data_IF_507949891461
#
_entry.id   IF_507949891461
#
_cell.length_a   1.000
_cell.length_b   1.000
_cell.length_c   1.000
_cell.angle_alpha   90.00
_cell.angle_beta   90.00
_cell.angle_gamma   90.00
#
_symmetry.space_group_name_H-M   'P 1'
#
loop_
_entity.id
_entity.type
_entity.pdbx_description
1 polymer ?
#
# COMPACT_ATOMS: atom_id res chain seq x y z
N UNK A 1 32.39 11.09 0.73
CA UNK A 1 31.44 10.94 0.24
C UNK A 1 30.03 11.24 1.23
N UNK A 2 29.37 12.80 1.01
CA UNK A 2 28.16 12.44 1.65
C UNK A 2 27.34 11.58 1.83
N UNK A 3 27.50 10.95 2.76
CA UNK A 3 26.41 9.57 3.12
C UNK A 3 24.71 9.98 2.77
N UNK A 4 24.08 9.99 1.36
CA UNK A 4 22.63 10.61 1.58
C UNK A 4 21.59 10.07 2.40
N UNK A 5 20.61 11.14 2.63
CA UNK A 5 19.14 10.68 3.33
C UNK A 5 18.60 10.73 3.00
N UNK A 6 17.06 9.51 3.30
CA UNK A 6 16.09 9.74 3.04
C UNK A 6 15.17 10.59 4.02
N UNK A 7 14.56 11.26 3.17
CA UNK A 7 13.26 12.50 3.39
C UNK A 7 12.23 11.98 4.19
N UNK A 8 11.92 12.01 5.61
CA UNK A 8 9.94 11.89 5.33
C UNK A 8 8.93 13.09 5.52
N UNK A 9 7.88 12.78 4.89
CA UNK A 9 7.48 12.00 4.02
C UNK A 9 7.96 11.96 2.87
N UNK A 10 7.96 10.44 2.52
CA UNK A 10 8.94 10.26 0.69
C UNK A 10 7.97 11.06 -0.27
N UNK A 11 6.41 11.03 0.00
CA UNK A 11 5.77 11.73 -0.79
C UNK A 11 4.70 12.52 -0.05
N UNK A 12 4.77 13.69 0.31
CA UNK A 12 4.05 14.93 1.38
C UNK A 12 2.88 14.84 0.70
N UNK A 13 1.64 15.20 1.70
CA UNK A 13 0.26 15.76 1.23
C UNK A 13 -0.64 14.66 0.72
N UNK A 14 -1.75 14.54 0.03
CA UNK A 14 -2.58 13.22 0.10
C UNK A 14 -2.11 12.43 -0.87
N UNK A 15 -1.43 11.46 0.10
CA UNK A 15 -0.89 10.44 -0.75
C UNK A 15 -0.91 8.94 0.32
N UNK A 16 -2.31 8.73 1.03
CA UNK A 16 -2.16 7.63 1.65
C UNK A 16 -2.72 5.99 0.98
N UNK A 17 -2.16 5.76 2.00
CA UNK A 17 -2.32 4.05 1.55
C UNK A 17 -1.17 3.11 0.58
N UNK A 18 -0.26 3.43 0.64
CA UNK A 18 1.04 3.09 -0.29
C UNK A 18 1.34 1.25 -0.37
N UNK A 19 1.13 1.14 -1.97
CA UNK A 19 1.26 -0.02 -1.99
C UNK A 19 2.65 0.50 -3.13
N UNK A 20 3.96 -0.42 -2.69
CA UNK A 20 5.22 -0.39 -3.05
C UNK A 20 5.13 -2.32 -4.34
N UNK A 21 6.33 -2.11 -5.02
CA UNK A 21 6.81 -3.21 -5.89
C UNK A 21 8.23 -2.62 -6.45
N UNK A 22 8.87 -4.08 -6.84
CA UNK A 22 9.81 -3.07 -7.47
C UNK A 22 10.33 -4.34 -8.72
N UNK A 23 10.68 -4.17 -10.15
CA UNK A 23 10.93 -4.85 -11.25
C UNK A 23 12.57 -4.30 -11.20
N UNK A 24 13.46 -5.62 -11.43
CA UNK A 24 14.76 -5.00 -11.51
C UNK A 24 15.62 -4.30 -10.48
N UNK A 25 15.82 -2.71 -10.53
CA UNK A 25 16.37 -1.90 -9.81
C UNK A 25 15.22 -0.91 -9.75
N UNK A 26 14.40 -0.81 -10.51
CA UNK A 26 13.16 0.43 -10.75
C UNK A 26 11.95 -0.29 -9.26
N UNK A 27 11.74 1.05 -8.75
CA UNK A 27 10.68 1.00 -7.59
C UNK A 27 9.13 1.44 -7.90
N UNK A 28 7.81 1.11 -7.85
CA UNK A 28 6.59 1.53 -8.22
C UNK A 28 5.69 1.47 -7.07
N UNK A 29 5.45 2.87 -7.24
CA UNK A 29 4.44 3.35 -5.53
C UNK A 29 3.15 3.48 -5.88
N UNK A 30 1.79 3.07 -5.90
CA UNK A 30 0.74 3.40 -5.94
C UNK A 30 -0.48 4.02 -4.61
N UNK A 31 -0.69 4.74 -4.52
CA UNK A 31 -1.69 5.58 -3.95
C UNK A 31 -3.29 5.65 -3.75
N UNK A 32 -3.62 5.45 -2.49
CA UNK A 32 -5.14 5.59 -2.91
C UNK A 32 -5.80 7.25 -3.50
N UNK A 33 -6.91 7.90 -3.63
CA UNK A 33 -7.22 8.72 -4.47
C UNK A 33 -8.88 8.88 -4.22
N UNK A 34 -9.35 8.10 -3.42
CA UNK A 34 -10.80 8.14 -2.89
C UNK A 34 -11.78 8.93 -4.08
N UNK A 35 -12.45 10.02 -4.16
CA UNK A 35 -13.38 10.71 -4.89
C UNK A 35 -12.79 11.50 -6.04
N UNK A 36 -11.12 11.38 -6.05
CA UNK A 36 -10.22 12.73 -6.82
C UNK A 36 -10.27 11.94 -8.35
N UNK A 37 -9.99 12.49 -9.36
CA UNK A 37 -9.97 12.05 -10.48
C UNK A 37 -9.02 12.71 -11.24
N UNK A 38 -7.55 12.25 -12.31
CA UNK A 38 -7.43 10.78 -12.53
C UNK A 38 -7.29 10.22 -11.34
N UNK A 39 -7.68 9.20 -11.10
CA UNK A 39 -7.49 8.15 -9.84
C UNK A 39 -6.15 7.10 -10.02
N UNK A 40 -5.84 7.37 -8.74
CA UNK A 40 -4.47 5.91 -8.85
C UNK A 40 -3.34 6.18 -9.14
N UNK A 41 -2.64 7.08 -8.58
CA UNK A 41 -1.63 8.10 -8.96
C UNK A 41 -0.27 7.36 -8.71
N UNK A 42 0.58 7.04 -9.73
CA UNK A 42 1.71 6.36 -9.34
C UNK A 42 2.88 7.04 -9.85
N UNK A 43 4.25 6.07 -8.97
CA UNK A 43 5.24 6.90 -8.36
C UNK A 43 5.97 6.00 -8.68
N UNK A 44 7.09 6.83 -9.40
CA UNK A 44 8.59 5.68 -9.30
C UNK A 44 9.85 6.52 -8.67
N UNK A 45 11.01 5.34 -8.44
CA UNK A 45 11.80 5.61 -8.11
C UNK A 45 12.70 4.91 -8.19
N UNK A 46 14.36 5.46 -8.19
CA UNK A 46 15.47 4.01 -8.24
C UNK A 46 16.20 3.94 -6.85
N UNK A 47 15.45 4.72 -5.40
CA UNK A 47 16.48 4.98 -4.48
C UNK A 47 15.87 4.93 -3.57
N UNK A 48 14.66 4.69 -3.44
CA UNK A 48 13.07 4.79 -2.53
C UNK A 48 13.30 5.80 -1.62
N UNK A 49 14.37 7.28 -2.21
CA UNK A 49 14.14 8.88 -1.40
C UNK A 49 13.64 9.71 -2.86
N UNK A 50 13.88 9.38 -3.61
CA UNK A 50 13.13 10.38 -4.86
C UNK A 50 12.23 9.86 -5.51
N UNK A 51 11.12 10.53 -5.56
CA UNK A 51 10.06 9.55 -6.53
C UNK A 51 9.13 11.19 -7.29
N UNK A 52 8.89 10.21 -8.42
CA UNK A 52 8.48 11.25 -9.84
C UNK A 52 6.73 10.74 -9.59
N UNK A 53 5.67 11.25 -9.91
CA UNK A 53 4.55 10.83 -10.20
C UNK A 53 4.65 10.67 -12.18
N UNK A 54 4.75 9.52 -12.46
CA UNK A 54 4.71 8.72 -13.81
C UNK A 54 3.28 8.83 -14.69
N UNK A 55 2.29 8.59 -13.91
CA UNK A 55 1.38 8.33 -14.53
C UNK A 55 0.08 8.79 -13.20
N UNK A 56 -1.22 8.40 -13.83
CA UNK A 56 -2.08 7.47 -13.05
C UNK A 56 -2.88 6.73 -13.82
N UNK A 57 -3.34 5.48 -12.86
CA UNK A 57 -3.91 4.20 -13.42
C UNK A 57 -5.28 4.44 -13.88
N UNK A 58 -6.04 4.83 -13.54
CA UNK A 58 -7.62 4.72 -13.41
C UNK A 58 -7.51 6.41 -14.40
N UNK A 59 -8.71 6.14 -15.59
CA UNK A 59 -9.03 7.57 -15.87
C UNK A 59 -9.89 7.27 -17.36
N UNK A 60 -10.30 7.95 -18.04
CA UNK A 60 -11.38 7.99 -18.91
C UNK A 60 -11.19 6.93 -19.51
N UNK A 61 -9.81 7.11 -20.59
CA UNK A 61 -9.52 6.10 -21.25
C UNK A 61 -9.73 4.75 -21.05
N UNK A 62 -9.47 4.54 -19.89
CA UNK A 62 -9.67 3.37 -19.45
C UNK A 62 -11.49 2.69 -18.90
N UNK A 63 -11.69 3.58 -19.39
CA UNK A 63 -13.60 3.83 -18.78
C UNK A 63 -13.95 3.69 -17.15
N UNK A 64 -12.62 4.26 -16.63
CA UNK A 64 -13.09 4.41 -14.90
C UNK A 64 -14.01 5.99 -14.95
N UNK A 65 -14.72 5.22 -13.86
CA UNK A 65 -15.83 6.69 -13.32
C UNK A 65 -15.58 6.80 -11.87
N UNK A 66 -15.63 7.94 -11.59
CA UNK A 66 -15.45 8.60 -9.75
C UNK A 66 -16.89 9.75 -9.99
N UNK A 67 -17.57 9.59 -8.70
CA UNK A 67 -18.76 10.39 -8.28
C UNK A 67 -18.11 11.40 -7.51
N UNK A 68 -18.37 13.14 -7.54
CA UNK A 68 -17.91 13.57 -6.50
C UNK A 68 -18.91 13.44 -5.15
N UNK A 69 -18.80 14.19 -3.81
CA UNK A 69 -19.18 13.98 -2.62
C UNK A 69 -19.71 12.41 -2.41
N UNK A 70 -18.68 11.57 -2.67
CA UNK A 70 -18.46 10.65 -2.07
C UNK A 70 -17.77 10.59 -0.27
N UNK A 71 -17.39 11.44 0.03
CA UNK A 71 -16.42 11.63 1.29
C UNK A 71 -15.35 10.90 1.19
N UNK A 72 -15.31 9.94 2.51
CA UNK A 72 -14.55 9.12 2.68
C UNK A 72 -14.52 7.52 1.73
N UNK A 73 -15.32 7.47 0.55
CA UNK A 73 -15.42 6.43 -0.56
C UNK A 73 -14.63 6.94 -1.74
N UNK A 74 -15.05 5.75 -2.75
CA UNK A 74 -14.13 6.02 -4.15
C UNK A 74 -13.42 4.95 -3.84
N UNK A 75 -11.89 5.29 -4.78
CA UNK A 75 -11.32 4.56 -5.21
C UNK A 75 -10.31 4.27 -3.63
N UNK A 76 -10.46 3.32 -2.83
CA UNK A 76 -9.83 3.10 -1.42
C UNK A 76 -8.20 2.42 -1.77
N UNK A 77 -7.42 1.45 -0.71
CA UNK A 77 -6.24 1.52 -1.35
C UNK A 77 -5.92 0.33 -2.15
N UNK A 78 -4.74 0.77 -3.35
CA UNK A 78 -4.28 0.37 -4.08
C UNK A 78 -3.61 -1.06 -3.89
N UNK A 79 -3.51 -1.84 -4.58
CA UNK A 79 -1.74 -2.84 -4.18
C UNK A 79 -1.19 -3.06 -5.81
N UNK A 80 -0.22 -2.73 -5.33
CA UNK A 80 0.10 -2.56 -6.93
C UNK A 80 1.57 -4.32 -7.01
N UNK A 81 1.34 -4.44 -7.59
CA UNK A 81 2.34 -5.98 -7.76
C UNK A 81 2.77 -6.11 -9.42
N UNK A 82 3.69 -7.18 -9.40
CA UNK A 82 4.35 -7.24 -11.05
C UNK A 82 4.54 -8.27 -11.63
N UNK A 83 4.31 -9.04 -12.33
CA UNK A 83 4.37 -10.64 -12.33
C UNK A 83 4.56 -10.94 -13.72
N UNK A 84 5.33 -11.73 -14.26
CA UNK A 84 5.92 -11.89 -15.62
C UNK A 84 5.74 -11.09 -16.99
N UNK A 85 5.82 -9.73 -16.81
CA UNK A 85 6.23 -8.83 -17.64
C UNK A 85 4.80 -7.88 -17.39
N UNK A 86 4.07 -7.83 -16.72
CA UNK A 86 2.83 -7.39 -15.92
C UNK A 86 2.90 -6.38 -14.96
N UNK A 87 2.71 -5.33 -15.01
CA UNK A 87 2.15 -4.63 -14.22
C UNK A 87 0.49 -5.04 -13.64
N UNK A 88 -0.22 -5.35 -12.39
CA UNK A 88 -1.14 -5.53 -12.03
C UNK A 88 -1.36 -4.23 -10.74
N UNK A 89 -2.80 -3.70 -10.82
CA UNK A 89 -3.67 -3.12 -9.10
C UNK A 89 -4.21 -3.36 -8.97
N UNK A 90 -4.77 -3.88 -8.17
CA UNK A 90 -5.96 -4.42 -7.40
C UNK A 90 -6.16 -3.60 -6.82
N UNK A 91 -7.54 -3.04 -6.54
CA UNK A 91 -8.00 -1.89 -5.52
C UNK A 91 -9.95 -2.16 -5.50
N UNK A 92 -10.37 -1.60 -4.55
CA UNK A 92 -11.66 -1.42 -4.63
C UNK A 92 -12.48 0.07 -4.77
N UNK A 93 -13.34 0.20 -5.53
CA UNK A 93 -14.11 1.65 -5.90
C UNK A 93 -15.50 1.20 -4.67
N UNK A 94 -15.17 1.38 -3.94
CA UNK A 94 -16.50 1.22 -2.68
C UNK A 94 -17.72 2.54 -3.56
N UNK A 95 -17.82 3.01 -4.35
CA UNK A 95 -18.82 4.04 -4.99
C UNK A 95 -19.18 2.98 -6.20
N UNK A 96 -18.28 2.07 -6.47
CA UNK A 96 -19.05 1.14 -7.67
C UNK A 96 -19.54 -0.22 -7.35
N UNK A 97 -18.61 -0.97 -8.35
CA UNK A 97 -19.06 -2.23 -8.17
C UNK A 97 -17.81 -3.53 -7.12
N UNK A 98 -17.52 -2.67 -5.93
CA UNK A 98 -16.44 -3.08 -5.27
C UNK A 98 -15.13 -3.14 -5.95
N UNK A 99 -14.33 -4.66 -6.02
CA UNK A 99 -12.79 -4.74 -6.32
C UNK A 99 -12.76 -4.91 -7.96
N UNK A 100 -11.48 -4.60 -8.47
CA UNK A 100 -11.53 -4.59 -9.48
C UNK A 100 -10.25 -4.64 -9.74
N UNK A 101 -9.24 -5.64 -10.81
CA UNK A 101 -7.65 -4.97 -11.23
C UNK A 101 -7.70 -4.47 -12.48
N UNK A 102 -6.47 -4.23 -12.49
CA UNK A 102 -6.45 -3.34 -13.75
C UNK A 102 -5.15 -3.62 -14.05
N UNK A 103 -4.19 -3.70 -15.17
CA UNK A 103 -2.89 -4.18 -16.16
C UNK A 103 -2.15 -3.33 -16.87
N UNK A 104 -1.16 -3.45 -16.84
CA UNK A 104 -0.42 -2.23 -17.79
C UNK A 104 0.72 -3.26 -18.23
N UNK A 105 1.42 -3.49 -19.08
CA UNK A 105 3.26 -3.48 -19.25
C UNK A 105 4.19 -2.48 -19.03
N UNK A 106 3.35 -1.37 -19.17
CA UNK A 106 4.37 -0.23 -19.04
C UNK A 106 3.58 0.55 -17.78
N UNK A 107 4.15 1.01 -16.64
CA UNK A 107 3.94 1.47 -15.44
C UNK A 107 3.01 2.94 -15.68
N UNK A 108 3.60 3.44 -16.90
CA UNK A 108 2.94 5.05 -17.36
C UNK A 108 1.93 4.97 -18.22
N UNK A 109 1.22 2.98 -18.37
CA UNK A 109 0.18 3.08 -19.01
C UNK A 109 0.36 2.67 -20.59
N UNK A 110 -0.87 2.46 -21.41
CA UNK A 110 -2.17 2.56 -20.66
C UNK A 110 -2.41 1.14 -20.42
N UNK A 111 -3.22 1.57 -19.41
CA UNK A 111 -4.00 1.13 -18.22
C UNK A 111 -4.97 -0.07 -19.02
N UNK A 112 -5.47 -1.06 -18.77
CA UNK A 112 -6.38 -2.07 -19.09
C UNK A 112 -7.84 -1.69 -18.57
N UNK A 113 -8.76 -1.36 -19.22
CA UNK A 113 -9.88 -1.46 -18.45
C UNK A 113 -10.17 -2.52 -16.90
N UNK A 114 -10.99 -1.84 -16.07
CA UNK A 114 -11.02 -2.63 -15.07
C UNK A 114 -11.90 -4.16 -15.23
N UNK A 115 -10.99 -4.69 -14.47
CA UNK A 115 -11.92 -6.49 -14.81
C UNK A 115 -12.42 -6.34 -12.83
N UNK A 116 -13.86 -6.38 -12.75
CA UNK A 116 -14.35 -6.29 -11.89
C UNK A 116 -14.16 -7.89 -10.86
N UNK A 117 -13.67 -8.02 -9.92
CA UNK A 117 -13.79 -9.01 -8.61
C UNK A 117 -15.57 -9.32 -8.32
N UNK A 118 -16.17 -9.26 -8.44
CA UNK A 118 -17.84 -9.25 -7.24
C UNK A 118 -17.75 -10.64 -6.79
N UNK A 119 -16.57 -11.54 -6.77
CA UNK A 119 -16.78 -12.66 -5.87
C UNK A 119 -16.38 -12.66 -4.44
N UNK A 120 -15.58 -11.51 -4.50
CA UNK A 120 -14.06 -10.86 -3.17
C UNK A 120 -14.57 -9.61 -3.19
N UNK A 121 -15.64 -9.91 -1.77
CA UNK A 121 -16.12 -8.53 -1.02
C UNK A 121 -14.64 -8.01 -0.39
N UNK A 122 -15.48 -6.77 0.24
CA UNK A 122 -15.24 -5.68 1.16
C UNK A 122 -13.58 -4.61 0.47
N UNK A 123 -13.15 -3.88 1.38
CA UNK A 123 -11.98 -3.45 0.38
C UNK A 123 -10.50 -4.33 0.90
N UNK A 124 -9.69 -2.91 0.55
CA UNK A 124 -8.62 -3.43 0.81
C UNK A 124 -7.67 -5.39 0.15
N UNK A 125 -8.24 -5.68 -0.96
CA UNK A 125 -8.35 -6.83 -1.80
C UNK A 125 -7.08 -6.38 -2.28
N UNK A 126 -5.33 -7.66 -1.66
CA UNK A 126 -4.54 -7.35 -2.26
C UNK A 126 -4.25 -8.86 -3.25
N UNK A 127 -3.10 -8.75 -4.06
CA UNK A 127 -3.28 -9.72 -5.30
C UNK A 127 -1.73 -10.48 -4.53
N UNK A 128 -1.45 -11.66 -4.80
CA UNK A 128 -0.32 -12.47 -4.24
C UNK A 128 0.23 -13.52 -5.44
N UNK A 129 1.22 -13.22 -6.04
CA UNK A 129 1.79 -14.47 -7.22
C UNK A 129 2.81 -15.04 -6.11
N UNK A 130 2.57 -16.31 -6.52
CA UNK A 130 3.78 -17.20 -5.67
C UNK A 130 4.89 -17.70 -6.40
N UNK A 131 5.84 -18.29 -5.94
CA UNK A 131 6.58 -18.61 -6.95
C UNK A 131 6.57 -20.19 -7.87
N UNK A 132 5.30 -20.71 -7.15
CA UNK A 132 4.89 -21.94 -8.14
C UNK A 132 3.79 -20.80 -9.12
N UNK A 133 3.73 -19.86 -9.52
CA UNK A 133 3.17 -19.47 -10.07
C UNK A 133 1.55 -19.10 -10.08
N UNK A 134 1.28 -19.82 -9.17
CA UNK A 134 -0.41 -19.64 -8.78
C UNK A 134 -0.50 -18.08 -8.26
N UNK A 135 -2.05 -17.48 -8.65
CA UNK A 135 -2.35 -16.53 -7.80
C UNK A 135 -2.95 -16.36 -6.89
N UNK A 136 -3.08 -15.79 -5.96
CA UNK A 136 -4.11 -15.37 -4.90
C UNK A 136 -4.39 -14.00 -4.92
N UNK A 137 -5.40 -13.99 -3.94
CA UNK A 137 -6.34 -12.62 -3.18
C UNK A 137 -6.52 -13.11 -2.25
N UNK A 138 -5.73 -11.97 -1.19
CA UNK A 138 -6.33 -11.82 0.21
C UNK A 138 -6.65 -10.29 0.30
N UNK A 139 -7.85 -10.83 1.09
CA UNK A 139 -8.84 -9.54 2.02
C UNK A 139 -9.29 -10.05 2.97
N UNK A 140 -9.82 -8.53 3.60
CA UNK A 140 -10.33 -8.72 4.99
C UNK A 140 -11.80 -9.58 4.39
N UNK A 141 -12.45 -9.58 5.59
CA UNK A 141 -14.48 -9.45 5.34
C UNK A 141 -14.63 -9.94 6.65
N UNK A 142 -15.89 -10.42 6.59
CA UNK A 142 -17.06 -10.72 7.76
C UNK A 142 -16.77 -11.73 8.51
N UNK A 143 -16.34 -12.34 9.52
CA UNK A 143 -17.12 -13.70 10.33
C UNK A 143 -17.32 -13.64 11.44
N UNK A 144 -18.52 -13.66 11.61
CA UNK A 144 -19.45 -14.06 12.55
C UNK A 144 -19.19 -14.69 14.29
N UNK A 145 -18.57 -15.60 13.93
CA UNK A 145 -17.37 -16.84 14.40
C UNK A 145 -16.36 -15.97 15.64
N UNK A 146 -15.91 -15.00 15.06
CA UNK A 146 -14.88 -14.04 15.87
C UNK A 146 -15.23 -13.14 16.82
N UNK A 147 -14.59 -12.71 18.09
CA UNK A 147 -14.59 -11.24 19.24
C UNK A 147 -14.82 -10.22 18.07
N UNK A 148 -14.71 -9.96 17.23
CA UNK A 148 -14.75 -8.71 16.44
C UNK A 148 -15.54 -8.65 15.11
N UNK A 149 -16.04 -9.70 14.98
CA UNK A 149 -16.73 -10.26 13.81
C UNK A 149 -15.83 -10.01 12.54
N UNK A 150 -14.26 -10.30 12.12
CA UNK A 150 -13.59 -10.31 11.46
C UNK A 150 -12.33 -10.69 10.98
N UNK A 151 -11.78 -11.83 10.06
CA UNK A 151 -11.06 -12.45 9.19
C UNK A 151 -10.35 -11.90 7.89
N UNK A 152 -9.32 -12.00 7.81
CA UNK A 152 -8.08 -12.57 6.85
C UNK A 152 -8.67 -13.72 6.16
N UNK A 153 -9.00 -13.45 4.37
CA UNK A 153 -9.27 -14.88 3.71
C UNK A 153 -8.31 -14.62 2.69
N UNK A 154 -7.92 -15.98 2.23
CA UNK A 154 -7.09 -16.15 0.94
C UNK A 154 -8.00 -16.68 -0.22
N UNK A 155 -7.73 -16.18 -1.11
CA UNK A 155 -9.23 -16.83 -2.56
C UNK A 155 -8.16 -17.66 -3.61
N UNK A 156 -7.96 -18.27 -4.05
CA UNK A 156 -7.63 -19.32 -5.17
C UNK A 156 -7.44 -18.33 -6.68
N UNK A 157 -6.88 -17.60 -7.38
CA UNK A 157 -7.44 -16.54 -8.50
C UNK A 157 -6.66 -17.10 -9.47
N UNK A 158 -7.67 -16.82 -10.69
CA UNK A 158 -6.79 -17.12 -12.01
C UNK A 158 -6.75 -15.94 -12.77
N UNK A 159 -5.59 -15.08 -12.79
CA UNK A 159 -6.06 -14.40 -14.00
C UNK A 159 -5.87 -13.81 -15.05
N UNK A 160 -6.09 -15.44 -15.59
CA UNK A 160 -6.11 -15.56 -17.15
C UNK A 160 -7.62 -15.39 -17.22
N UNK A 161 -7.94 -16.22 -16.84
CA UNK A 161 -9.31 -16.44 -16.87
C UNK A 161 -10.26 -15.28 -16.04
N UNK A 162 -10.09 -14.50 -15.08
CA UNK A 162 -11.00 -13.11 -14.71
C UNK A 162 -11.97 -14.03 -13.27
N UNK A 163 -11.51 -14.94 -12.32
CA UNK A 163 -11.88 -15.38 -11.48
C UNK A 163 -11.54 -16.17 -10.76
N UNK A 164 -12.19 -16.33 -9.54
CA UNK A 164 -12.06 -17.16 -8.67
C UNK A 164 -11.64 -19.01 -8.99
N UNK A 165 -11.12 -19.56 -7.96
CA UNK A 165 -10.63 -21.13 -9.42
C UNK A 165 -10.49 -21.75 -8.01
N UNK A 166 -10.83 -21.44 -6.76
CA UNK A 166 -10.75 -22.61 -5.31
C UNK A 166 -11.47 -21.91 -4.39
N UNK A 167 -11.44 -22.44 -3.00
CA UNK A 167 -12.24 -22.44 -2.33
C UNK A 167 -11.33 -21.27 -1.31
N UNK A 168 -12.45 -20.20 -0.91
CA UNK A 168 -11.97 -18.93 -0.10
C UNK A 168 -11.98 -19.52 1.61
N UNK A 169 -10.65 -19.16 1.63
CA UNK A 169 -10.09 -19.42 3.40
C UNK A 169 -9.62 -18.54 4.02
N UNK A 170 -9.94 -19.03 5.15
CA UNK A 170 -10.33 -18.07 6.53
C UNK A 170 -8.22 -18.77 6.94
N UNK A 171 -7.46 -17.55 7.01
CA UNK A 171 -6.19 -17.47 7.03
C UNK A 171 -5.46 -16.88 8.34
N UNK A 172 -6.54 -16.37 8.92
CA UNK A 172 -5.72 -15.34 10.43
C UNK A 172 -7.16 -14.57 10.69
N UNK A 173 -7.27 -14.31 11.68
CA UNK A 173 -8.43 -13.26 12.48
C UNK A 173 -7.53 -11.80 12.20
N UNK A 174 -6.56 -11.82 13.48
CA UNK A 174 -6.07 -10.31 13.80
C UNK A 174 -4.93 -10.74 15.35
N UNK A 175 -3.92 -9.57 15.52
CA UNK A 175 -3.24 -10.11 16.13
C UNK A 175 -3.87 -9.09 18.01
N UNK A 176 -4.79 -8.29 17.45
CA UNK A 176 -5.46 -8.41 18.83
C UNK A 176 -7.12 -8.74 18.80
N UNK A 177 -7.25 -9.52 19.77
CA UNK A 177 -8.42 -10.27 19.77
C UNK A 177 -9.79 -9.01 20.06
N UNK A 178 -10.07 -8.00 20.22
CA UNK A 178 -11.14 -7.04 19.10
C UNK A 178 -10.53 -6.02 18.54
N UNK A 179 -9.58 -6.58 17.48
CA UNK A 179 -9.16 -5.16 17.31
C UNK A 179 -10.15 -4.69 16.59
N UNK A 180 -9.71 -3.08 16.57
CA UNK A 180 -10.97 -2.05 15.66
C UNK A 180 -10.29 -2.52 14.08
N UNK A 181 -11.62 -2.49 12.95
CA UNK A 181 -10.79 -1.97 11.62
C UNK A 181 -9.57 -3.09 11.30
N UNK A 182 -9.48 -4.21 11.56
CA UNK A 182 -8.49 -5.26 10.62
C UNK A 182 -8.40 -5.29 9.20
N UNK A 183 -7.44 -4.51 8.25
CA UNK A 183 -7.53 -4.20 7.25
C UNK A 183 -6.26 -4.20 6.50
N UNK A 184 -6.05 -3.79 5.03
CA UNK A 184 -4.76 -4.03 4.61
C UNK A 184 -3.69 -5.13 4.33
N UNK A 185 -4.05 -6.75 4.00
CA UNK A 185 -3.16 -8.03 4.12
C UNK A 185 -2.58 -7.55 3.11
N UNK A 186 -1.28 -8.00 3.49
CA UNK A 186 -0.57 -8.00 1.97
C UNK A 186 0.36 -9.68 2.69
N UNK A 187 0.93 -10.28 1.30
CA UNK A 187 1.31 -11.80 1.48
C UNK A 187 2.69 -11.60 1.21
N UNK A 188 3.60 -11.86 1.64
CA UNK A 188 5.03 -12.25 1.30
C UNK A 188 5.58 -13.93 1.48
N UNK A 189 6.35 -14.68 0.24
CA UNK A 189 6.81 -15.30 1.08
C UNK A 189 8.27 -15.69 0.83
N UNK A 190 9.25 -15.67 1.99
CA UNK A 190 10.18 -15.20 2.72
C UNK A 190 10.61 -16.68 3.39
N UNK A 191 12.18 -16.97 2.87
CA UNK A 191 12.40 -18.21 3.66
C UNK A 191 11.64 -19.24 3.36
N UNK A 192 11.35 -19.78 4.12
CA UNK A 192 10.31 -21.10 4.87
C UNK A 192 8.92 -20.79 4.99
N UNK A 193 8.16 -19.78 4.88
CA UNK A 193 7.05 -19.00 5.76
C UNK A 193 7.04 -17.84 4.54
N UNK A 194 5.54 -17.91 4.97
CA UNK A 194 4.25 -17.04 4.13
C UNK A 194 4.00 -16.05 5.49
N UNK A 195 4.07 -14.60 5.09
CA UNK A 195 4.36 -13.86 6.21
C UNK A 195 2.53 -12.88 5.52
N UNK A 196 1.80 -12.94 6.51
CA UNK A 196 0.66 -11.87 6.40
C UNK A 196 1.01 -10.42 6.94
N UNK A 197 1.49 -9.28 6.44
CA UNK A 197 1.15 -8.09 7.22
C UNK A 197 -0.28 -7.46 6.63
N UNK A 198 -0.72 -7.09 8.18
CA UNK A 198 -1.92 -6.17 7.97
C UNK A 198 -2.03 -4.89 8.68
N UNK A 199 -2.96 -4.27 8.72
CA UNK A 199 -3.51 -2.71 9.49
C UNK A 199 -4.02 -3.43 10.49
N UNK A 200 -4.10 -2.58 11.78
CA UNK A 200 -5.02 -2.86 12.51
C UNK A 200 -4.85 -1.05 13.49
N UNK A 201 -6.54 -0.96 14.18
CA UNK A 201 -6.72 0.09 15.36
C UNK A 201 -7.34 1.36 14.36
N UNK A 202 -7.65 1.34 12.95
CA UNK A 202 -8.36 1.98 12.53
C UNK A 202 -7.15 3.10 11.64
N UNK A 203 -7.46 3.79 10.57
CA UNK A 203 -6.36 5.01 10.73
C UNK A 203 -6.53 5.91 10.65
N UNK A 204 -6.05 6.25 12.07
CA UNK A 204 -6.36 7.10 13.15
C UNK A 204 -5.42 7.20 14.05
N UNK A 205 -5.11 7.44 15.50
CA UNK A 205 -3.88 7.46 16.49
C UNK A 205 -4.02 6.64 16.71
N UNK A 206 -4.90 5.20 16.69
CA UNK A 206 -4.47 3.88 17.07
C UNK A 206 -4.07 3.03 16.07
N UNK A 207 -3.93 3.42 15.20
CA UNK A 207 -3.29 3.06 13.66
C UNK A 207 -1.68 2.12 14.23
N UNK A 208 -1.51 1.00 13.33
CA UNK A 208 -0.61 0.02 13.93
C UNK A 208 -0.30 -1.08 12.57
N UNK A 209 1.01 -1.77 12.59
CA UNK A 209 1.05 -2.93 11.29
C UNK A 209 1.34 -3.92 12.38
N UNK A 210 0.69 -4.87 11.86
CA UNK A 210 0.64 -5.96 12.41
C UNK A 210 0.90 -7.14 11.68
N UNK A 211 1.75 -8.17 12.23
CA UNK A 211 2.29 -9.48 10.94
C UNK A 211 2.26 -10.71 11.78
N UNK A 212 1.77 -11.92 11.17
CA UNK A 212 1.76 -13.39 11.29
C UNK A 212 2.81 -14.06 9.86
N UNK A 213 2.67 -15.22 10.28
CA UNK A 213 3.26 -15.75 9.45
C UNK A 213 2.76 -17.88 9.23
N UNK A 214 2.88 -18.49 7.98
CA UNK A 214 2.69 -19.67 8.39
C UNK A 214 3.50 -20.13 6.94
N UNK A 215 4.01 -21.89 7.92
CA UNK A 215 4.61 -22.72 6.21
C UNK A 215 4.00 -23.29 5.01
N UNK A 216 2.63 -22.84 5.61
CA UNK A 216 1.76 -22.90 4.35
C UNK A 216 0.96 -21.93 3.91
N UNK A 217 0.91 -21.44 3.00
CA UNK A 217 0.01 -20.36 2.23
C UNK A 217 -1.53 -20.16 2.82
N UNK A 218 -1.90 -21.23 2.26
CA UNK A 218 -3.22 -21.81 2.76
C UNK A 218 -3.65 -22.60 4.42
N UNK A 219 -2.94 -22.30 4.90
CA UNK A 219 -2.48 -22.84 6.48
C UNK A 219 -2.76 -21.94 7.65
N UNK A 220 -2.91 -22.08 8.79
CA UNK A 220 -3.33 -20.84 9.51
C UNK A 220 -2.01 -20.23 10.23
N UNK A 221 -2.10 -18.77 10.42
CA UNK A 221 -1.30 -18.07 10.71
C UNK A 221 -0.91 -17.83 12.06
N UNK A 222 0.28 -18.00 12.53
CA UNK A 222 0.34 -17.27 13.60
C UNK A 222 0.97 -15.84 14.29
N UNK A 223 0.26 -15.43 14.61
CA UNK A 223 0.93 -13.62 14.68
C UNK A 223 1.73 -13.72 15.43
N UNK A 224 2.64 -12.57 15.49
CA UNK A 224 3.59 -12.57 16.20
C UNK A 224 3.59 -12.13 17.40
N UNK A 225 4.29 -12.62 18.25
CA UNK A 225 4.15 -12.18 19.60
C UNK A 225 4.75 -11.09 20.36
N UNK A 226 5.43 -9.93 19.36
CA UNK A 226 5.93 -8.57 19.37
C UNK A 226 4.47 -8.03 18.77
N UNK A 227 3.80 -8.28 18.09
CA UNK A 227 2.57 -6.90 17.62
C UNK A 227 2.57 -6.43 18.60
N UNK A 228 2.23 -4.91 17.92
CA UNK A 228 2.71 -4.41 16.94
C UNK A 228 3.98 -4.06 16.33
N UNK A 229 4.27 -4.70 14.88
CA UNK A 229 5.81 -4.44 14.75
C UNK A 229 6.02 -2.86 14.35
N UNK A 230 4.73 -1.97 13.86
CA UNK A 230 5.24 -0.41 14.37
C UNK A 230 3.95 0.07 14.66
N UNK A 231 3.35 1.11 15.11
CA UNK A 231 3.04 1.87 15.62
C UNK A 231 3.15 3.40 16.30
N UNK A 232 2.36 4.83 15.93
CA UNK A 232 2.95 5.83 16.78
C UNK A 232 2.08 6.07 18.22
N UNK A 233 0.95 5.11 18.04
CA UNK A 233 -0.05 5.32 19.40
C UNK A 233 0.13 5.29 20.94
N UNK A 234 1.69 4.86 20.90
CA UNK A 234 2.24 4.26 22.27
C UNK A 234 2.96 5.91 22.78
N UNK A 235 3.50 7.04 21.50
CA UNK A 235 3.77 7.96 21.65
C UNK A 235 2.97 9.62 21.80
N UNK A 236 1.35 8.97 21.93
CA UNK A 236 1.37 9.43 22.43
C UNK A 236 0.19 10.98 21.74
N UNK A 237 -0.94 11.80 21.60
CA UNK A 237 -1.84 12.21 20.83
C UNK A 237 -0.76 13.83 19.89
N UNK A 238 -0.02 14.04 20.54
CA UNK A 238 0.64 15.10 20.49
C UNK A 238 2.05 14.98 19.83
N UNK A 239 2.15 13.78 19.02
CA UNK A 239 3.42 13.51 18.58
C UNK A 239 3.82 13.84 17.19
N UNK A 240 4.28 14.69 16.75
CA UNK A 240 4.33 15.50 15.29
C UNK A 240 4.08 14.54 14.28
N UNK A 241 4.20 12.94 14.81
CA UNK A 241 3.74 12.11 13.45
C UNK A 241 2.76 11.31 14.07
N UNK A 242 1.58 10.90 13.31
CA UNK A 242 0.57 10.13 14.06
C UNK A 242 0.11 9.18 12.74
N UNK A 243 -0.88 8.52 13.23
CA UNK A 243 -1.43 7.47 12.33
C UNK A 243 -0.81 6.61 10.95
N UNK A 244 0.82 6.46 11.82
CA UNK A 244 1.69 4.98 11.72
C UNK A 244 0.82 3.81 11.10
N UNK A 245 0.63 3.09 10.05
CA UNK A 245 0.27 1.88 9.58
C UNK A 245 -0.30 1.69 7.99
N UNK A 246 -1.10 0.69 7.61
CA UNK A 246 -0.89 0.47 6.19
C UNK A 246 0.46 0.68 5.25
N UNK A 247 1.30 -0.76 6.00
CA UNK A 247 2.20 -0.80 5.13
C UNK A 247 2.82 -1.56 4.26
N UNK A 248 3.58 -1.75 3.69
CA UNK A 248 4.04 -2.51 2.46
C UNK A 248 5.31 -2.48 2.25
N UNK A 249 5.81 -4.17 2.20
CA UNK A 249 7.21 -4.68 2.43
C UNK A 249 8.17 -4.52 0.47
N UNK A 250 9.22 -3.93 0.64
CA UNK A 250 9.69 -4.62 -0.40
C UNK A 250 11.80 -4.64 -0.08
N UNK A 251 12.18 -5.43 -0.77
CA UNK A 251 13.76 -5.64 -1.01
C UNK A 251 14.00 -4.10 -1.85
N UNK A 252 15.46 -4.50 -1.62
CA UNK A 252 16.55 -4.01 -2.44
C UNK A 252 17.11 -5.34 -3.51
N UNK A 253 17.90 -5.14 -4.56
CA UNK A 253 18.93 -6.05 -5.13
C UNK A 253 19.13 -6.33 -4.51
N UNK A 254 20.31 -6.07 -3.11
CA UNK A 254 21.28 -6.44 -2.22
C UNK A 254 20.45 -7.37 -1.12
N UNK A 255 19.06 -7.24 -0.96
CA UNK A 255 18.24 -7.66 -0.18
C UNK A 255 18.11 -6.56 1.26
N UNK A 256 18.80 -5.68 1.72
CA UNK A 256 18.09 -5.03 2.04
C UNK A 256 16.60 -4.58 2.29
N UNK A 257 15.90 -4.55 3.33
CA UNK A 257 14.36 -4.78 3.46
C UNK A 257 14.17 -2.78 3.45
N UNK A 258 12.75 -2.49 3.06
CA UNK A 258 12.39 -1.36 3.71
C UNK A 258 10.58 -1.55 3.59
N UNK A 259 9.98 -0.14 4.44
CA UNK A 259 8.68 -0.65 4.17
C UNK A 259 8.33 0.61 4.22
N UNK A 260 7.44 0.92 3.12
CA UNK A 260 6.59 2.04 2.89
C UNK A 260 5.27 2.02 4.01
N UNK A 261 4.76 3.26 3.93
CA UNK A 261 3.35 3.09 5.13
C UNK A 261 2.88 4.35 5.22
N UNK A 262 1.79 4.24 4.98
CA UNK A 262 0.95 6.14 6.03
C UNK A 262 1.26 6.56 6.75
N UNK A 263 1.25 7.90 7.40
CA UNK A 263 1.12 8.40 8.05
C UNK A 263 1.05 10.28 8.17
N UNK A 264 0.30 10.35 9.19
CA UNK A 264 -0.36 12.30 9.17
C UNK A 264 1.06 12.96 9.97
N UNK A 265 1.56 14.28 9.22
CA UNK A 265 1.79 15.00 9.88
C UNK A 265 0.85 16.03 11.23
N UNK A 266 1.16 16.12 12.36
CA UNK A 266 -0.11 17.24 13.09
C UNK A 266 0.62 18.58 13.35
N UNK A 267 -0.03 19.32 13.26
CA UNK A 267 0.29 20.53 13.03
C UNK A 267 -0.61 21.40 14.04
N UNK A 268 0.11 22.32 14.77
CA UNK A 268 -0.66 23.12 15.94
C UNK A 268 -1.16 22.31 17.17
N UNK A 269 -0.63 20.90 17.23
CA UNK A 269 -0.79 20.24 18.29
C UNK A 269 -2.01 18.97 18.05
N UNK A 270 -3.04 19.19 16.65
CA UNK A 270 -4.37 18.75 16.88
C UNK A 270 -4.67 18.16 15.25
N UNK A 271 -4.11 19.16 14.46
CA UNK A 271 -4.54 19.17 13.11
C UNK A 271 -3.59 18.36 12.18
N UNK A 272 -4.34 18.02 10.77
CA UNK A 272 -3.83 16.57 10.04
C UNK A 272 -4.38 17.02 8.59
N UNK A 273 -3.67 18.73 8.43
CA UNK A 273 -4.00 19.09 7.48
C UNK A 273 -3.61 18.82 5.62
N UNK A 274 -2.20 17.92 6.06
CA UNK A 274 -1.80 17.23 4.56
C UNK A 274 -2.54 16.26 3.96
N UNK A 275 -3.19 16.33 5.22
CA UNK A 275 -3.59 14.04 4.58
C UNK A 275 -2.99 13.26 5.38
N UNK A 276 -3.04 11.78 5.07
CA UNK A 276 -2.03 10.90 5.32
C UNK A 276 -1.26 11.14 4.16
N UNK A 277 -0.27 10.97 4.37
CA UNK A 277 1.06 10.86 3.74
C UNK A 277 1.83 10.09 3.47
N UNK A 278 2.86 9.79 2.50
CA UNK A 278 3.42 8.48 2.38
C UNK A 278 5.29 8.35 3.15
N UNK A 279 5.15 7.34 3.89
CA UNK A 279 6.68 7.12 4.74
C UNK A 279 7.02 6.30 4.57
N UNK A 280 8.40 6.20 4.80
CA UNK A 280 9.30 4.58 4.32
C UNK A 280 10.20 4.80 5.68
N UNK A 281 10.45 3.20 6.23
CA UNK A 281 11.62 2.94 7.21
C UNK A 281 12.36 1.99 6.88
N UNK A 282 13.36 1.74 7.05
CA UNK A 282 14.46 0.17 7.13
C UNK A 282 13.77 -0.35 7.92
N UNK A 283 14.32 -1.86 7.23
CA UNK A 283 13.74 -3.40 7.80
C UNK A 283 14.83 -4.13 8.03
N UNK A 284 15.04 -4.87 9.18
CA UNK A 284 16.22 -5.61 8.99
C UNK A 284 15.01 -7.11 9.58
N UNK A 285 15.46 -8.33 9.65
CA UNK A 285 15.09 -9.57 9.78
C UNK A 285 15.95 -10.08 10.84
N UNK A 286 15.40 -10.13 12.10
CA UNK A 286 15.58 -10.71 13.53
C UNK A 286 14.77 -12.07 13.68
N UNK A 287 15.86 -13.18 13.67
CA UNK A 287 14.72 -14.52 14.55
C UNK A 287 13.72 -15.19 13.42
N UNK A 288 13.41 -14.44 12.11
CA UNK A 288 12.79 -14.45 11.16
C UNK A 288 11.27 -13.95 11.68
N UNK A 289 11.22 -12.89 11.84
CA UNK A 289 10.58 -11.47 11.76
C UNK A 289 11.02 -10.33 11.32
N UNK A 290 10.01 -9.59 11.03
CA UNK A 290 10.76 -8.06 10.58
C UNK A 290 10.69 -6.98 11.83
N UNK A 291 12.11 -6.33 11.79
CA UNK A 291 12.01 -4.81 13.05
C UNK A 291 11.93 -4.02 12.35
N UNK A 292 10.96 -3.28 12.11
CA UNK A 292 10.90 -1.75 11.63
C UNK A 292 11.32 -0.72 12.48
N UNK A 293 12.52 -0.01 11.62
CA UNK A 293 13.18 1.14 12.45
C UNK A 293 13.93 0.79 13.58
N UNK A 294 15.32 -0.13 13.24
CA UNK A 294 16.16 -0.92 14.15
C UNK A 294 16.87 0.04 15.04
N UNK A 295 16.63 -0.12 16.30
CA UNK A 295 17.45 0.90 16.80
C UNK A 295 16.24 2.02 18.22
N UNK A 296 14.92 2.32 17.45
CA UNK A 296 14.28 3.06 17.51
C UNK A 296 12.75 2.59 17.68
N UNK A 297 12.25 2.18 16.86
CA UNK A 297 11.09 0.87 16.74
C UNK A 297 9.57 2.35 16.26
N UNK A 298 10.35 3.44 15.87
CA UNK A 298 9.39 4.46 15.38
C UNK A 298 9.76 5.05 14.17
N UNK A 299 9.04 5.65 13.41
CA UNK A 299 9.01 6.32 12.03
C UNK A 299 9.64 7.66 12.29
N UNK A 300 10.94 7.65 11.83
CA UNK A 300 11.83 8.80 12.01
C UNK A 300 11.39 9.89 10.75
N UNK A 301 12.32 11.17 11.29
CA UNK A 301 12.01 12.14 9.65
C UNK A 301 12.73 11.74 8.85
N UNK A 302 14.03 11.29 9.41
CA UNK A 302 15.18 10.84 7.94
C UNK A 302 15.46 9.66 8.37
N UNK A 303 16.05 9.10 7.45
CA UNK A 303 16.83 7.76 7.77
C UNK A 303 18.56 7.70 6.51
N UNK A 304 19.37 6.79 6.32
CA UNK A 304 20.49 6.36 6.02
C UNK A 304 19.66 6.27 4.09
N UNK A 305 20.08 6.37 3.45
CA UNK A 305 19.52 6.38 1.98
C UNK A 305 20.39 4.95 2.08
N UNK A 306 20.03 3.94 0.93
CA UNK A 306 20.86 2.71 0.22
C UNK A 306 21.87 3.10 -0.04
N UNK A 307 23.00 2.45 0.59
CA UNK A 307 24.27 2.66 -0.56
C UNK A 307 24.41 2.24 -1.20
N UNK A 308 23.84 1.54 -1.81
CA UNK A 308 24.16 0.48 -3.24
C UNK A 308 23.10 0.79 -4.37
N UNK A 309 21.90 2.12 -3.92
CA UNK A 309 20.94 2.22 -4.81
C UNK A 309 21.71 3.79 -5.48
N UNK A 310 21.65 3.98 -6.55
CA UNK A 310 22.08 5.33 -7.22
C UNK A 310 21.03 6.05 -6.53
N UNK A 311 21.96 8.27 -6.37
CA UNK A 311 21.22 8.99 -6.37
C UNK A 311 20.45 10.28 -7.00
N UNK A 312 18.84 9.55 -7.50
CA UNK A 312 18.26 10.25 -8.26
C UNK A 312 17.43 11.29 -8.40
N UNK A 313 17.83 12.84 -7.41
CA UNK A 313 17.08 13.54 -8.00
C UNK A 313 15.81 13.93 -8.57
N UNK A 314 14.58 13.98 -8.14
CA UNK A 314 13.78 14.57 -8.85
C UNK A 314 13.90 16.20 -8.74
N UNK A 315 13.58 16.69 -10.16
CA UNK A 315 13.38 18.02 -10.28
C UNK A 315 12.47 18.59 -9.34
N UNK A 316 11.73 19.67 -8.33
CA UNK A 316 10.54 20.21 -8.09
C UNK A 316 9.98 20.62 -9.37
N UNK A 317 8.55 20.28 -9.02
CA UNK A 317 7.88 20.73 -9.80
C UNK A 317 7.77 22.37 -9.86
N UNK A 318 7.45 23.60 -10.92
CA UNK A 318 7.62 24.51 -10.80
C UNK A 318 6.73 24.92 -10.38
N UNK A 319 7.22 26.34 -9.59
CA UNK A 319 6.27 26.78 -9.25
C UNK A 319 5.03 28.08 -9.42
N UNK A 320 5.19 27.76 -10.24
CA UNK A 320 3.94 28.30 -11.78
C UNK A 320 3.82 27.55 -12.42
N UNK A 321 2.22 27.49 -12.96
CA UNK A 321 1.41 27.31 -14.18
C UNK A 321 1.15 27.81 -15.08
N UNK A 322 1.44 28.33 -16.23
CA UNK A 322 1.06 29.07 -17.30
C UNK A 322 -0.16 28.33 -17.91
N UNK A 323 -0.38 27.21 -18.10
CA UNK A 323 -1.35 26.32 -19.02
C UNK A 323 -0.80 26.86 -20.30
N UNK A 324 0.78 26.39 -20.51
CA UNK A 324 1.06 27.14 -22.25
C UNK A 324 0.74 25.06 -22.99
N UNK A 325 0.63 23.97 -22.24
CA UNK A 325 0.29 22.60 -22.47
C UNK A 325 -1.03 22.47 -23.13
N UNK A 326 -1.27 21.60 -23.72
CA UNK A 326 -2.52 21.24 -24.66
C UNK A 326 -3.44 19.66 -23.17
N UNK A 327 -2.13 19.52 -21.82
CA UNK A 327 -2.34 18.62 -21.62
C UNK A 327 -1.64 18.86 -19.65
N UNK A 328 -2.98 19.20 -18.40
CA UNK A 328 -2.71 19.22 -17.62
C UNK A 328 -1.67 18.36 -17.03
N UNK A 329 -0.64 19.19 -16.11
CA UNK A 329 0.37 18.48 -15.50
C UNK A 329 -0.25 17.16 -14.36
N UNK A 330 0.43 16.29 -13.98
CA UNK A 330 -0.15 15.05 -13.30
C UNK A 330 -0.48 15.46 -11.64
N UNK A 331 0.32 17.03 -11.36
CA UNK A 331 -0.54 17.18 -9.90
C UNK A 331 -1.58 17.85 -10.00
N UNK A 332 -2.70 18.31 -11.06
CA UNK A 332 -3.80 18.33 -11.41
C UNK A 332 -4.65 17.45 -10.73
N UNK A 333 -6.04 17.81 -10.02
CA UNK A 333 -6.64 16.90 -9.82
C UNK A 333 -8.51 17.61 -9.71
N UNK A 334 -9.36 16.23 -10.18
CA UNK A 334 -10.46 17.30 -9.94
C UNK A 334 -11.34 16.01 -9.05
N UNK A 335 -12.42 16.77 -8.90
CA UNK A 335 -13.97 16.11 -7.81
C UNK A 335 -14.38 15.25 -8.67
N UNK A 336 -14.64 14.05 -8.47
CA UNK A 336 -15.27 13.31 -9.55
C UNK A 336 -14.68 13.77 -11.15
N UNK A 337 -14.87 13.19 -12.06
CA UNK A 337 -14.62 12.72 -13.35
C UNK A 337 -15.42 14.25 -13.81
N UNK A 338 -14.87 14.82 -14.64
CA UNK A 338 -14.95 16.09 -15.16
C UNK A 338 -15.34 16.44 -16.17
#
# INVERSE_FOLDING_TARGET
MSDHMIQNPIIPGFYPDPSICRVGEDYYLACSSFELYPGIPIFHSKDLANWEQISYAMTMDNGFHVNADMGTGGVMAPTIRYHEGTFYIVNCNFGDKGNFYVTATDPKGPWSEPHWITDVPDIDCSIFFDNDGKCYLVSPGDDPSEDNHRAFFLTPYDVKEGKVCGERKKIWNSALRKAWAPEAPHIYHIGDYYYLLIAEGGTEHFHSVMIARSETIDGWYEGYKGNPIMTHRHLGYYYPIDNIGHADLVDTPDGEWYAVMLGSRIIDGQHKNFGRETWICPVIWERGWPVFSPGTGKMEWTYPAPKNLPWTPVEPEGERDDFDSAELPLYWSFWGVP
#
